data_IF_180235181485
#
_entry.id   IF_180235181485
#
_cell.length_a   1.000
_cell.length_b   1.000
_cell.length_c   1.000
_cell.angle_alpha   90.00
_cell.angle_beta   90.00
_cell.angle_gamma   90.00
#
_symmetry.space_group_name_H-M   'P 1'
#
loop_
_entity.id
_entity.type
_entity.pdbx_description
1 polymer ?
#
# COMPACT_ATOMS: atom_id res chain seq x y z
N UNK A 1 -17.74 -34.98 47.44
CA UNK A 1 -16.81 -33.78 47.12
C UNK A 1 -16.02 -33.90 45.83
N UNK A 2 -16.12 -34.68 45.33
CA UNK A 2 -15.05 -34.87 43.77
C UNK A 2 -16.10 -34.78 42.63
N UNK A 3 -17.65 -34.55 42.52
CA UNK A 3 -18.37 -33.84 41.58
C UNK A 3 -18.31 -32.38 41.61
N UNK A 4 -17.96 -31.59 42.36
CA UNK A 4 -18.02 -30.15 42.23
C UNK A 4 -16.68 -29.65 42.05
N UNK A 5 -15.96 -30.57 42.26
CA UNK A 5 -14.45 -29.86 41.26
C UNK A 5 -14.54 -29.73 40.02
N UNK A 6 -15.32 -31.14 39.43
CA UNK A 6 -15.20 -30.73 37.88
C UNK A 6 -15.92 -29.27 37.42
N UNK A 7 -17.43 -29.44 38.23
CA UNK A 7 -18.04 -28.03 37.88
C UNK A 7 -17.07 -27.03 37.94
N UNK A 8 -16.24 -26.82 38.78
CA UNK A 8 -15.47 -26.04 38.89
C UNK A 8 -14.71 -25.33 37.96
N UNK A 9 -14.10 -26.56 38.02
CA UNK A 9 -12.68 -26.42 36.73
C UNK A 9 -13.29 -26.28 35.16
N UNK A 10 -14.85 -26.74 34.79
CA UNK A 10 -15.17 -26.40 33.67
C UNK A 10 -15.83 -24.89 33.75
N UNK A 11 -16.06 -24.43 34.76
CA UNK A 11 -16.08 -22.44 34.82
C UNK A 11 -15.07 -21.89 34.45
N UNK A 12 -13.74 -22.39 35.02
CA UNK A 12 -12.51 -21.61 34.24
C UNK A 12 -12.06 -21.54 33.23
N UNK A 13 -12.31 -23.03 32.83
CA UNK A 13 -11.77 -22.60 30.81
C UNK A 13 -13.29 -22.27 30.51
N UNK A 14 -14.19 -21.68 30.22
CA UNK A 14 -15.08 -21.12 29.46
C UNK A 14 -14.31 -19.21 29.72
N UNK A 15 -14.13 -18.90 31.28
CA UNK A 15 -13.82 -17.39 31.71
C UNK A 15 -12.76 -16.89 30.80
N UNK A 16 -11.15 -18.25 30.58
CA UNK A 16 -10.57 -18.16 30.06
C UNK A 16 -9.82 -17.70 28.63
N UNK A 17 -11.18 -17.76 27.66
CA UNK A 17 -11.22 -17.94 26.17
C UNK A 17 -11.76 -16.78 25.81
N UNK A 18 -12.22 -15.44 26.82
CA UNK A 18 -12.24 -14.52 26.58
C UNK A 18 -11.51 -13.01 26.46
N UNK A 19 -10.43 -13.45 25.85
CA UNK A 19 -9.63 -12.39 25.39
C UNK A 19 -10.32 -10.89 24.98
N UNK A 20 -10.41 -10.06 25.91
CA UNK A 20 -11.34 -8.66 25.89
C UNK A 20 -10.53 -8.18 24.93
N UNK A 21 -11.03 -7.89 23.64
CA UNK A 21 -10.09 -6.69 22.25
C UNK A 21 -11.18 -6.23 22.93
N UNK A 22 -10.29 -4.94 23.66
CA UNK A 22 -11.09 -4.02 23.26
C UNK A 22 -11.29 -2.77 21.87
N UNK A 23 -12.48 -3.32 20.98
CA UNK A 23 -12.34 -2.38 20.00
C UNK A 23 -11.91 -0.89 20.07
N UNK A 24 -11.55 -0.06 19.13
CA UNK A 24 -11.31 1.14 19.37
C UNK A 24 -12.53 1.85 18.82
N UNK A 25 -12.61 3.33 19.87
CA UNK A 25 -13.80 4.00 20.06
C UNK A 25 -13.94 5.22 19.32
N UNK A 26 -14.38 5.72 18.41
CA UNK A 26 -14.58 6.37 17.26
C UNK A 26 -14.38 7.68 18.37
N UNK A 27 -13.32 8.65 17.79
CA UNK A 27 -13.04 9.97 18.72
C UNK A 27 -14.17 10.85 18.56
N UNK A 28 -14.99 11.39 19.69
CA UNK A 28 -15.78 12.61 19.65
C UNK A 28 -15.31 13.64 20.10
N UNK A 29 -14.81 14.78 18.86
CA UNK A 29 -13.68 15.69 18.84
C UNK A 29 -14.95 16.73 18.14
N UNK A 30 -14.35 18.00 18.19
CA UNK A 30 -14.04 19.44 17.99
C UNK A 30 -13.04 20.21 17.37
N UNK A 31 -13.35 20.75 16.23
CA UNK A 31 -12.09 21.78 16.05
C UNK A 31 -12.29 23.17 15.74
N UNK A 32 -11.67 24.14 16.35
CA UNK A 32 -12.21 25.86 16.43
C UNK A 32 -10.82 26.02 15.74
N UNK A 33 -10.94 27.69 15.46
CA UNK A 33 -9.82 28.98 15.40
C UNK A 33 -10.80 29.86 15.81
N UNK A 34 -9.77 30.45 16.51
CA UNK A 34 -9.77 31.93 16.73
C UNK A 34 -10.47 32.99 15.86
N UNK A 35 -9.63 32.89 14.70
CA UNK A 35 -10.40 33.49 13.97
C UNK A 35 -10.31 32.22 12.51
N UNK A 36 -11.14 32.97 11.15
CA UNK A 36 -11.18 32.26 9.88
C UNK A 36 -10.86 33.13 9.13
N UNK A 37 -10.53 34.23 8.98
CA UNK A 37 -9.77 35.35 7.99
C UNK A 37 -8.84 36.23 8.64
N UNK A 38 -7.84 36.10 7.93
CA UNK A 38 -6.78 36.57 8.47
C UNK A 38 -6.04 37.49 7.71
N UNK A 39 -4.76 38.08 7.89
CA UNK A 39 -3.47 38.24 6.61
C UNK A 39 -2.64 37.63 6.87
N UNK A 40 -1.69 37.76 5.49
CA UNK A 40 -0.54 36.95 5.45
C UNK A 40 0.38 37.48 6.70
N UNK A 41 1.08 36.31 7.32
CA UNK A 41 1.61 36.15 8.58
C UNK A 41 1.16 36.47 9.56
N UNK A 42 -0.25 36.76 9.86
CA UNK A 42 -0.66 36.98 11.16
C UNK A 42 -1.25 35.30 11.55
N UNK A 43 -1.04 34.82 12.62
CA UNK A 43 -1.00 33.66 13.54
C UNK A 43 -2.61 33.61 13.56
N UNK A 44 -2.87 32.04 13.42
CA UNK A 44 -4.26 31.52 13.66
C UNK A 44 -4.03 30.87 14.94
N UNK A 45 -4.76 30.72 15.95
CA UNK A 45 -4.57 29.80 17.41
C UNK A 45 -5.68 28.85 16.50
N UNK A 46 -5.65 27.10 16.53
CA UNK A 46 -6.54 26.45 17.20
C UNK A 46 -6.96 25.53 17.86
N UNK A 47 -8.16 25.24 18.51
CA UNK A 47 -8.54 24.90 19.69
C UNK A 47 -8.91 23.20 19.22
N UNK A 48 -8.65 22.51 19.54
CA UNK A 48 -9.16 21.21 19.89
C UNK A 48 -10.29 20.13 21.06
N UNK A 49 -11.38 20.27 20.91
CA UNK A 49 -11.80 19.69 21.88
C UNK A 49 -12.55 18.38 22.01
N UNK A 50 -12.53 17.49 22.93
CA UNK A 50 -12.57 16.11 22.85
C UNK A 50 -11.37 15.24 23.77
N UNK A 51 -11.67 13.77 23.15
CA UNK A 51 -10.42 13.47 23.98
C UNK A 51 -9.75 12.16 22.65
N UNK A 52 -8.95 11.72 21.96
CA UNK A 52 -8.03 10.85 21.20
C UNK A 52 -7.03 10.45 21.77
N UNK A 53 -6.39 9.33 20.99
CA UNK A 53 -5.55 9.06 21.59
C UNK A 53 -3.99 9.68 20.46
N UNK A 54 -4.28 9.98 19.68
CA UNK A 54 -3.43 11.14 18.39
C UNK A 54 -4.11 12.38 17.75
N UNK A 55 -3.57 13.14 17.68
CA UNK A 55 -4.48 14.20 16.94
C UNK A 55 -3.43 14.70 15.98
N UNK A 56 -3.63 15.05 14.09
CA UNK A 56 -2.72 15.25 13.08
C UNK A 56 -3.76 16.66 13.00
N UNK A 57 -2.83 17.39 12.83
CA UNK A 57 -3.68 18.73 11.92
C UNK A 57 -3.21 19.06 10.13
N UNK A 58 -3.49 18.98 9.54
CA UNK A 58 -2.83 19.58 8.23
C UNK A 58 -3.56 21.33 7.65
N UNK A 59 -2.93 22.01 7.29
CA UNK A 59 -3.41 23.44 7.36
C UNK A 59 -3.57 23.74 5.87
N UNK A 60 -3.50 22.76 5.17
CA UNK A 60 -4.44 23.12 3.90
C UNK A 60 -3.63 23.51 2.80
N UNK A 61 -2.43 24.25 2.90
CA UNK A 61 -1.49 24.77 2.14
C UNK A 61 -0.11 23.66 1.88
N UNK A 62 0.52 23.85 0.83
CA UNK A 62 1.40 23.14 0.02
C UNK A 62 2.02 22.51 0.92
N UNK A 63 2.51 21.26 0.83
CA UNK A 63 3.14 20.28 1.59
C UNK A 63 2.35 19.49 2.50
N UNK A 64 1.25 20.02 3.17
CA UNK A 64 -0.02 20.05 4.24
C UNK A 64 -1.26 20.03 3.72
N UNK A 65 -1.60 19.63 2.64
CA UNK A 65 -3.11 19.10 2.53
C UNK A 65 -3.35 17.80 2.60
N UNK A 66 -4.57 17.46 3.09
CA UNK A 66 -5.18 16.25 3.57
C UNK A 66 -5.50 14.92 2.66
N UNK A 67 -5.87 15.96 1.47
CA UNK A 67 -6.05 15.30 0.52
C UNK A 67 -4.59 14.55 -0.46
N UNK A 68 -3.88 15.18 0.39
CA UNK A 68 -2.65 14.53 -0.69
C UNK A 68 -1.65 13.85 0.38
N UNK A 69 -1.58 13.35 1.10
CA UNK A 69 -1.62 12.93 2.70
C UNK A 69 -2.15 10.97 1.82
N UNK A 70 -0.48 10.13 2.48
CA UNK A 70 -0.83 8.69 2.69
C UNK A 70 -2.33 8.06 2.78
N UNK A 71 -2.21 8.66 3.99
CA UNK A 71 -3.78 7.94 4.44
C UNK A 71 -5.03 8.24 3.12
N UNK A 72 -4.98 9.54 3.04
CA UNK A 72 -6.04 9.91 1.66
C UNK A 72 -6.06 9.39 0.61
N UNK A 73 -4.38 8.92 0.25
CA UNK A 73 -4.22 8.88 -1.35
C UNK A 73 -4.51 7.23 -1.60
N UNK A 74 -4.15 6.47 -0.45
CA UNK A 74 -4.02 5.15 -0.75
C UNK A 74 -5.69 4.55 0.04
N UNK A 75 -6.72 5.40 0.43
CA UNK A 75 -7.96 4.67 0.95
C UNK A 75 -8.62 4.38 -0.06
N UNK A 76 -8.74 2.77 0.27
CA UNK A 76 -9.94 1.83 -0.57
C UNK A 76 -8.82 1.41 -1.82
N UNK A 77 -7.33 1.80 -2.02
CA UNK A 77 -6.41 0.95 -3.09
C UNK A 77 -5.61 0.13 -2.47
N UNK A 78 -5.48 -0.85 -3.83
CA UNK A 78 -4.20 -1.78 -3.36
C UNK A 78 -2.94 -1.39 -3.61
N UNK A 79 -2.27 -1.13 -2.27
CA UNK A 79 -0.93 -0.70 -2.30
C UNK A 79 0.45 -1.45 -2.89
N UNK A 80 0.29 -2.46 -2.85
CA UNK A 80 1.19 -3.66 -3.84
C UNK A 80 0.57 -3.93 -5.36
N UNK A 81 -0.40 -3.13 -5.74
CA UNK A 81 -0.70 -3.42 -6.73
C UNK A 81 0.36 -2.92 -8.37
N UNK A 82 1.25 -4.08 -7.88
CA UNK A 82 2.07 -3.84 -9.26
C UNK A 82 1.61 -5.04 -10.52
N UNK A 83 1.07 -4.42 -11.76
CA UNK A 83 0.58 -5.11 -12.45
C UNK A 83 2.00 -4.98 -13.92
N UNK A 84 2.10 -6.12 -14.43
CA UNK A 84 2.81 -5.95 -15.86
C UNK A 84 2.22 -7.22 -16.31
N UNK A 85 2.25 -6.52 -17.80
CA UNK A 85 1.45 -7.22 -19.01
C UNK A 85 2.72 -7.29 -20.52
N UNK A 86 2.36 -8.20 -21.18
CA UNK A 86 2.52 -8.44 -22.46
C UNK A 86 1.49 -7.71 -23.44
N UNK A 87 1.62 -6.88 -24.31
CA UNK A 87 1.12 -6.49 -24.97
C UNK A 87 1.24 -7.03 -26.42
N UNK A 88 0.06 -6.46 -27.44
CA UNK A 88 0.30 -7.71 -28.65
C UNK A 88 1.39 -6.24 -29.53
N UNK A 89 1.78 -5.62 -29.04
CA UNK A 89 2.74 -4.75 -29.42
C UNK A 89 3.78 -4.67 -29.08
N UNK A 90 3.93 -5.08 -27.80
CA UNK A 90 5.06 -5.35 -26.85
C UNK A 90 5.76 -6.63 -27.75
N UNK A 91 4.65 -7.99 -27.83
CA UNK A 91 5.05 -8.88 -28.47
C UNK A 91 5.64 -8.92 -29.64
N UNK A 92 5.25 -7.66 -30.91
CA UNK A 92 5.95 -7.59 -32.22
C UNK A 92 7.26 -7.09 -32.09
N UNK A 93 7.82 -5.91 -31.11
CA UNK A 93 8.87 -5.39 -30.55
C UNK A 93 9.65 -5.95 -29.75
N UNK A 94 9.26 -7.16 -29.06
CA UNK A 94 10.39 -8.61 -28.30
C UNK A 94 11.01 -9.44 -29.79
N UNK A 95 10.02 -9.56 -30.40
CA UNK A 95 10.00 -11.09 -31.78
C UNK A 95 11.64 -10.95 -32.22
N UNK A 96 12.32 -9.57 -32.84
CA UNK A 96 13.41 -9.11 -33.49
C UNK A 96 14.72 -9.99 -32.08
N UNK A 97 14.32 -9.26 -31.27
CA UNK A 97 15.36 -9.34 -30.03
C UNK A 97 15.62 -10.91 -29.88
N UNK A 98 14.29 -11.25 -29.47
CA UNK A 98 14.35 -13.26 -28.89
C UNK A 98 14.70 -13.93 -30.31
N UNK A 99 14.40 -13.13 -31.52
CA UNK A 99 14.79 -14.36 -32.56
C UNK A 99 16.38 -14.30 -32.78
N UNK A 100 17.17 -13.27 -32.63
CA UNK A 100 18.73 -13.01 -32.44
C UNK A 100 19.16 -14.06 -31.32
N UNK A 101 18.44 -14.30 -30.61
CA UNK A 101 19.15 -15.30 -29.01
C UNK A 101 18.82 -16.63 -29.37
N UNK A 102 17.32 -17.07 -29.85
CA UNK A 102 17.30 -18.24 -30.44
C UNK A 102 18.22 -18.92 -31.80
N UNK A 103 18.07 -18.03 -32.55
CA UNK A 103 19.53 -18.10 -33.69
C UNK A 103 20.79 -18.54 -33.43
N UNK A 104 21.27 -17.61 -32.32
CA UNK A 104 22.77 -17.63 -31.36
C UNK A 104 22.52 -18.84 -30.46
N UNK A 105 21.40 -18.84 -29.76
CA UNK A 105 21.54 -20.28 -29.04
C UNK A 105 21.80 -21.78 -30.36
N UNK A 106 20.72 -21.73 -31.59
CA UNK A 106 20.65 -23.12 -32.29
C UNK A 106 22.10 -23.37 -33.06
N UNK A 107 22.44 -22.10 -33.43
CA UNK A 107 24.21 -22.16 -33.98
C UNK A 107 25.00 -23.07 -33.10
N UNK A 108 24.96 -22.62 -31.95
CA UNK A 108 25.68 -22.98 -30.97
C UNK A 108 25.33 -24.56 -30.58
N UNK A 109 24.57 -25.59 -31.14
CA UNK A 109 23.89 -26.39 -30.87
C UNK A 109 25.22 -27.69 -32.07
N UNK A 110 25.16 -28.91 -30.79
CA UNK A 110 25.67 -30.28 -31.79
C UNK A 110 25.08 -30.85 -33.06
N UNK A 111 25.90 -31.39 -33.96
CA UNK A 111 25.33 -32.30 -34.94
C UNK A 111 24.07 -32.81 -34.55
N UNK A 112 22.66 -33.08 -34.92
CA UNK A 112 21.76 -34.09 -34.81
C UNK A 112 21.13 -33.81 -33.75
N UNK A 113 21.54 -32.44 -32.62
CA UNK A 113 20.47 -32.06 -31.52
C UNK A 113 19.30 -31.30 -32.30
N UNK A 114 17.67 -31.70 -31.89
CA UNK A 114 16.54 -30.84 -32.59
C UNK A 114 16.89 -28.99 -32.39
N UNK A 115 16.45 -28.67 -33.34
CA UNK A 115 16.49 -26.92 -32.82
C UNK A 115 15.20 -26.34 -32.08
N UNK A 116 15.55 -25.11 -31.70
CA UNK A 116 14.57 -24.36 -30.63
C UNK A 116 13.93 -23.89 -31.87
N UNK A 117 12.35 -24.48 -32.16
CA UNK A 117 11.70 -23.14 -32.64
C UNK A 117 11.37 -21.89 -32.05
N UNK A 118 11.73 -20.95 -32.85
CA UNK A 118 11.17 -19.60 -32.64
C UNK A 118 9.53 -19.35 -32.85
N UNK A 119 8.36 -19.89 -33.75
CA UNK A 119 7.49 -20.10 -34.48
C UNK A 119 6.89 -20.83 -32.73
N UNK A 120 7.43 -21.62 -32.69
CA UNK A 120 6.58 -22.43 -31.37
C UNK A 120 6.05 -21.76 -30.14
N UNK A 121 7.71 -20.88 -29.44
CA UNK A 121 8.14 -19.76 -28.81
C UNK A 121 7.00 -19.10 -28.41
N UNK A 122 6.83 -18.24 -29.88
CA UNK A 122 6.12 -16.95 -30.24
C UNK A 122 4.31 -17.60 -30.29
N UNK A 123 4.46 -18.60 -30.84
CA UNK A 123 2.64 -18.53 -29.98
C UNK A 123 2.45 -19.20 -28.73
N UNK A 124 3.25 -19.58 -27.87
CA UNK A 124 3.37 -19.87 -26.62
C UNK A 124 3.15 -18.83 -25.71
N UNK A 125 3.75 -17.40 -26.08
CA UNK A 125 3.93 -16.23 -25.69
C UNK A 125 2.55 -15.21 -26.59
N UNK A 126 2.22 -15.85 -26.95
CA UNK A 126 0.88 -15.11 -27.70
C UNK A 126 -0.45 -15.42 -27.15
N UNK A 127 -0.36 -16.77 -26.06
CA UNK A 127 -0.96 -17.02 -25.04
C UNK A 127 -1.09 -16.18 -23.95
N UNK A 128 0.26 -15.60 -23.14
CA UNK A 128 0.26 -14.67 -22.08
C UNK A 128 0.13 -13.07 -22.70
N UNK A 129 -0.40 -12.97 -24.02
CA UNK A 129 -0.73 -11.75 -23.83
C UNK A 129 -2.19 -10.87 -23.65
N UNK A 130 -2.01 -9.68 -22.73
CA UNK A 130 -3.06 -9.31 -22.03
C UNK A 130 -3.65 -9.86 -20.94
N UNK A 131 -2.35 -11.20 -20.33
CA UNK A 131 -2.77 -11.59 -18.99
C UNK A 131 -1.91 -10.66 -17.97
N UNK A 132 -2.77 -10.25 -17.34
CA UNK A 132 -1.98 -9.64 -15.83
C UNK A 132 -1.05 -10.29 -14.86
N UNK A 133 -0.27 -10.23 -14.50
CA UNK A 133 0.79 -10.31 -13.94
C UNK A 133 0.83 -9.56 -12.47
N UNK A 134 0.91 -10.15 -11.23
CA UNK A 134 0.86 -8.88 -9.88
C UNK A 134 2.11 -8.68 -9.03
N UNK A 135 3.47 -9.47 -10.27
CA UNK A 135 4.91 -9.17 -10.26
C UNK A 135 5.39 -9.91 -11.33
N UNK A 136 6.70 -9.15 -11.68
CA UNK A 136 7.44 -9.66 -12.86
C UNK A 136 8.15 -10.96 -12.46
N UNK A 137 7.92 -11.75 -11.37
CA UNK A 137 8.94 -12.63 -11.41
C UNK A 137 7.84 -13.78 -11.63
N UNK A 138 6.61 -13.76 -11.24
CA UNK A 138 5.41 -14.70 -11.81
C UNK A 138 5.55 -14.76 -13.69
N UNK A 139 5.32 -13.62 -14.31
CA UNK A 139 5.41 -13.00 -15.64
C UNK A 139 6.23 -13.43 -16.35
N UNK A 140 7.72 -13.93 -15.61
CA UNK A 140 9.47 -14.16 -15.88
C UNK A 140 9.02 -16.18 -15.99
N UNK A 141 8.49 -16.25 -14.56
CA UNK A 141 8.47 -17.78 -14.69
C UNK A 141 7.52 -18.62 -15.91
N UNK A 142 6.45 -17.97 -16.13
CA UNK A 142 5.52 -18.49 -17.25
C UNK A 142 6.83 -18.30 -18.45
N UNK A 143 7.07 -17.06 -19.05
CA UNK A 143 7.74 -17.07 -20.19
C UNK A 143 9.04 -17.98 -20.44
N UNK A 144 9.59 -18.15 -19.21
CA UNK A 144 10.70 -19.39 -18.64
C UNK A 144 10.06 -20.68 -19.18
N UNK A 145 8.90 -21.26 -18.90
CA UNK A 145 8.45 -22.18 -19.19
C UNK A 145 8.63 -22.47 -20.86
N UNK A 146 8.31 -21.33 -21.73
CA UNK A 146 7.93 -21.93 -23.32
C UNK A 146 9.32 -21.87 -23.92
N UNK A 147 10.57 -21.47 -22.84
CA UNK A 147 11.87 -21.51 -23.58
C UNK A 147 12.81 -22.17 -23.21
N UNK A 148 12.27 -23.14 -22.23
CA UNK A 148 13.32 -24.24 -21.42
C UNK A 148 13.96 -25.21 -22.55
N UNK A 149 14.07 -25.25 -23.16
CA UNK A 149 14.41 -25.93 -24.25
C UNK A 149 15.84 -25.33 -24.71
N UNK A 150 16.06 -24.09 -25.19
CA UNK A 150 17.02 -23.54 -24.52
C UNK A 150 18.17 -23.48 -23.93
N UNK A 151 18.03 -24.47 -22.69
CA UNK A 151 18.47 -24.60 -21.21
C UNK A 151 18.45 -23.28 -20.42
N UNK A 152 18.17 -24.36 -18.93
CA UNK A 152 17.93 -23.44 -17.91
C UNK A 152 18.27 -22.07 -17.32
N UNK A 153 19.38 -22.38 -17.42
CA UNK A 153 20.12 -20.75 -17.73
C UNK A 153 20.03 -19.90 -18.32
N UNK A 154 19.85 -19.93 -19.92
CA UNK A 154 19.51 -19.05 -20.55
C UNK A 154 18.01 -18.69 -21.01
N UNK A 155 17.40 -19.49 -20.75
CA UNK A 155 16.01 -19.41 -20.94
C UNK A 155 15.65 -18.38 -19.59
N UNK A 156 16.04 -18.56 -18.46
CA UNK A 156 15.64 -17.89 -17.10
C UNK A 156 16.06 -16.41 -17.04
N UNK A 157 17.33 -16.15 -18.08
CA UNK A 157 17.67 -15.14 -18.14
C UNK A 157 17.19 -13.84 -19.30
N UNK A 158 16.93 -14.60 -20.49
CA UNK A 158 15.80 -14.46 -21.56
C UNK A 158 14.43 -13.92 -21.19
N UNK A 159 13.97 -14.66 -20.36
CA UNK A 159 12.67 -14.42 -19.35
C UNK A 159 12.93 -13.07 -18.71
N UNK A 160 13.56 -13.18 -17.77
CA UNK A 160 13.84 -11.93 -16.87
C UNK A 160 14.10 -10.86 -17.49
N UNK A 161 14.99 -10.57 -18.45
CA UNK A 161 15.14 -9.75 -19.49
C UNK A 161 14.05 -9.51 -20.22
N UNK A 162 13.17 -10.10 -20.81
CA UNK A 162 11.74 -10.08 -21.80
C UNK A 162 10.76 -9.56 -20.98
N UNK A 163 10.51 -9.76 -19.64
CA UNK A 163 9.63 -8.68 -18.16
C UNK A 163 10.10 -7.61 -18.49
N UNK A 164 11.35 -7.13 -17.65
CA UNK A 164 12.24 -6.17 -18.00
C UNK A 164 12.14 -5.25 -19.42
N UNK A 165 12.37 -5.62 -20.43
CA UNK A 165 12.33 -4.91 -21.36
C UNK A 165 11.20 -4.69 -22.32
N UNK A 166 10.29 -5.47 -22.01
CA UNK A 166 9.02 -5.59 -23.37
C UNK A 166 7.87 -5.57 -22.11
N UNK A 167 7.33 -5.74 -21.58
CA UNK A 167 6.47 -6.45 -20.76
C UNK A 167 6.21 -4.16 -20.21
N UNK A 168 4.97 -4.10 -20.46
CA UNK A 168 4.40 -2.71 -19.76
C UNK A 168 4.18 -2.83 -18.19
N UNK A 169 4.38 -1.84 -17.65
CA UNK A 169 4.44 -1.53 -16.71
C UNK A 169 3.00 -0.57 -15.90
N UNK A 170 2.28 -1.13 -15.77
CA UNK A 170 0.26 -0.92 -15.71
C UNK A 170 0.35 -0.87 -14.03
N UNK A 171 1.55 -1.07 -13.01
CA UNK A 171 1.52 -0.53 -11.86
C UNK A 171 0.73 0.81 -11.45
N UNK A 172 0.64 0.76 -10.49
CA UNK A 172 -0.42 2.20 -10.10
C UNK A 172 0.50 2.68 -8.82
N UNK A 173 1.46 3.99 -9.14
CA UNK A 173 1.93 4.74 -8.39
C UNK A 173 1.36 5.53 -7.73
N UNK A 174 0.59 5.39 -6.60
CA UNK A 174 0.12 6.19 -5.89
C UNK A 174 0.44 7.26 -4.95
N UNK A 175 2.09 7.24 -5.23
CA UNK A 175 2.50 8.37 -4.24
C UNK A 175 2.50 9.63 -5.37
N UNK A 176 2.64 11.01 -5.01
CA UNK A 176 2.19 12.19 -5.79
C UNK A 176 3.59 12.28 -5.64
N UNK A 177 3.63 13.11 -7.53
CA UNK A 177 5.15 13.45 -8.02
C UNK A 177 6.02 14.72 -6.64
N UNK A 178 5.41 15.60 -6.13
CA UNK A 178 6.10 15.67 -4.99
C UNK A 178 6.13 15.01 -3.37
N UNK A 179 5.89 14.30 -3.80
CA UNK A 179 5.66 13.55 -2.43
C UNK A 179 4.34 13.26 -1.83
N UNK A 180 3.95 12.81 -0.45
CA UNK A 180 2.40 12.32 0.58
C UNK A 180 3.18 13.85 1.06
N UNK A 181 1.80 14.88 1.43
CA UNK A 181 1.75 15.88 2.22
C UNK A 181 1.77 15.29 3.69
N UNK A 182 1.97 16.11 4.87
CA UNK A 182 2.53 15.61 6.23
C UNK A 182 1.65 16.85 6.65
N UNK A 183 1.23 16.43 8.04
CA UNK A 183 0.16 17.36 8.54
C UNK A 183 1.15 17.77 10.25
N UNK A 184 0.71 18.19 10.97
CA UNK A 184 1.52 18.51 12.10
C UNK A 184 0.80 17.62 13.57
N UNK A 185 1.85 17.00 14.02
CA UNK A 185 1.24 16.47 15.31
C UNK A 185 1.00 17.16 16.81
N UNK A 186 -0.32 17.15 17.02
CA UNK A 186 -0.76 18.08 17.78
C UNK A 186 -0.62 17.09 19.39
N UNK A 187 -0.08 18.11 20.53
CA UNK A 187 0.10 17.56 22.13
C UNK A 187 -1.46 17.14 22.39
N UNK A 188 -1.73 15.58 22.66
CA UNK A 188 -3.02 15.10 23.05
C UNK A 188 -3.44 15.94 24.24
N UNK A 189 -2.42 16.01 25.00
CA UNK A 189 -2.69 16.95 26.57
C UNK A 189 -2.65 18.46 26.32
N UNK A 190 -2.01 19.29 25.47
CA UNK A 190 -2.40 20.71 25.19
C UNK A 190 -3.49 20.93 24.25
N UNK A 191 -4.03 19.98 23.26
CA UNK A 191 -4.91 20.73 22.40
C UNK A 191 -4.65 21.61 21.43
N UNK A 192 -3.75 22.43 21.53
CA UNK A 192 -3.50 23.81 20.48
C UNK A 192 -2.65 23.94 19.80
N UNK A 193 -2.67 24.25 18.50
CA UNK A 193 -1.97 24.43 17.66
C UNK A 193 -2.10 26.04 17.25
N UNK A 194 -0.69 26.74 16.60
CA UNK A 194 -0.82 27.61 16.01
C UNK A 194 0.13 28.02 14.73
N UNK A 195 -0.25 28.69 13.85
CA UNK A 195 0.15 28.68 12.52
C UNK A 195 -0.21 29.73 11.61
N UNK A 196 0.68 30.16 11.09
CA UNK A 196 0.47 31.52 9.95
C UNK A 196 1.22 31.54 8.34
N UNK A 197 0.11 31.75 8.03
CA UNK A 197 0.32 31.42 6.24
C UNK A 197 0.48 33.05 5.76
N UNK A 198 1.57 32.48 4.75
CA UNK A 198 2.36 32.79 3.87
C UNK A 198 1.97 33.59 2.41
N UNK A 199 0.77 32.88 2.32
CA UNK A 199 0.58 33.02 0.96
C UNK A 199 -1.20 33.92 1.35
N UNK A 200 -1.71 34.10 0.12
CA UNK A 200 -3.24 34.70 -0.14
C UNK A 200 -4.24 33.58 -0.42
N UNK A 201 -5.00 33.23 0.29
CA UNK A 201 -5.53 32.07 -0.59
C UNK A 201 -6.99 31.40 0.39
N UNK A 202 -7.30 30.55 0.14
CA UNK A 202 -8.46 29.68 1.01
C UNK A 202 -7.80 28.54 0.92
N UNK A 203 -8.01 28.25 2.48
CA UNK A 203 -6.77 26.60 2.91
C UNK A 203 -7.95 25.75 3.64
N UNK A 204 -8.26 24.77 3.57
CA UNK A 204 -8.78 23.41 4.34
C UNK A 204 -8.02 22.89 5.19
N UNK A 205 -8.24 22.97 6.49
CA UNK A 205 -7.82 22.83 7.62
C UNK A 205 -8.50 21.69 7.89
N UNK A 206 -7.33 20.72 8.11
CA UNK A 206 -8.20 18.94 8.53
C UNK A 206 -7.64 18.62 9.54
N UNK A 207 -8.53 18.55 10.52
CA UNK A 207 -7.81 17.68 12.02
C UNK A 207 -8.23 16.04 11.57
N UNK A 208 -7.36 15.18 12.21
CA UNK A 208 -7.40 13.57 12.32
C UNK A 208 -7.53 13.62 13.97
N UNK A 209 -8.56 13.02 14.20
CA UNK A 209 -8.09 12.77 15.81
C UNK A 209 -8.32 10.75 15.38
N UNK A 210 -7.36 10.38 16.05
CA UNK A 210 -7.52 8.15 15.92
C UNK A 210 -7.41 8.19 17.18
N UNK A 211 -8.37 6.75 17.29
CA UNK A 211 -7.98 5.88 18.21
C UNK A 211 -7.69 4.85 18.00
N UNK A 212 -7.05 4.29 18.67
CA UNK A 212 -6.20 2.37 18.49
C UNK A 212 -7.09 1.69 19.38
N UNK A 213 -7.37 0.48 18.97
CA UNK A 213 -7.62 -0.50 19.52
C UNK A 213 -6.72 -1.46 20.16
N UNK A 214 -6.90 -2.68 20.70
CA UNK A 214 -6.39 -3.63 20.78
C UNK A 214 -5.80 -4.43 19.82
N UNK A 215 -4.90 -5.24 20.37
CA UNK A 215 -3.86 -6.01 18.77
C UNK A 215 -4.66 -7.08 18.67
N UNK A 216 -5.42 -7.26 17.23
CA UNK A 216 -5.99 -8.37 16.97
C UNK A 216 -5.10 -9.73 16.66
N UNK A 217 -5.11 -10.70 17.82
CA UNK A 217 -3.96 -12.09 17.71
C UNK A 217 -4.93 -12.68 17.02
N UNK A 218 -4.23 -13.73 16.16
CA UNK A 218 -4.52 -15.30 15.56
C UNK A 218 -3.90 -16.61 16.00
N UNK A 219 -4.62 -17.30 15.75
CA UNK A 219 -3.76 -18.75 15.86
C UNK A 219 -3.67 -19.01 17.67
N UNK A 220 -2.34 -19.03 17.70
CA UNK A 220 -1.80 -19.73 19.38
C UNK A 220 -1.38 -18.14 20.17
N UNK A 221 -1.66 -17.15 19.34
CA UNK A 221 -1.89 -15.43 20.12
C UNK A 221 -0.76 -15.05 19.66
N UNK A 222 -0.26 -14.33 20.94
CA UNK A 222 0.95 -13.57 21.35
C UNK A 222 2.32 -14.39 20.94
N UNK A 223 2.04 -15.24 21.47
CA UNK A 223 3.44 -16.48 21.06
C UNK A 223 3.89 -16.84 20.02
N UNK A 224 3.04 -17.10 18.71
CA UNK A 224 3.42 -17.56 17.34
C UNK A 224 2.77 -16.27 16.15
N UNK A 225 2.37 -15.17 16.78
CA UNK A 225 1.77 -14.51 16.19
C UNK A 225 2.87 -12.98 16.31
N UNK A 226 4.30 -12.63 15.92
CA UNK A 226 4.93 -11.56 16.39
C UNK A 226 5.40 -10.35 15.82
N UNK A 227 4.57 -10.65 14.26
CA UNK A 227 4.19 -9.92 13.11
C UNK A 227 3.71 -8.39 14.18
N UNK A 228 3.94 -6.95 13.18
CA UNK A 228 3.81 -5.91 13.70
C UNK A 228 3.87 -5.17 12.44
N UNK A 229 2.29 -5.24 12.07
CA UNK A 229 1.30 -4.11 10.82
C UNK A 229 -0.21 -3.60 11.31
N UNK A 230 -0.18 -2.48 10.86
CA UNK A 230 -1.46 -1.56 11.05
C UNK A 230 -2.49 -2.23 10.70
N UNK A 231 -2.79 -3.37 10.41
CA UNK A 231 -4.06 -4.22 9.89
C UNK A 231 -4.23 -5.08 11.31
N UNK A 232 -3.53 -5.07 12.07
CA UNK A 232 -3.49 -5.78 13.14
C UNK A 232 -3.95 -5.07 13.98
N UNK A 233 -4.82 -3.87 14.06
CA UNK A 233 -5.57 -2.89 15.07
C UNK A 233 -6.93 -2.26 14.63
N UNK A 234 -7.64 -2.21 14.80
CA UNK A 234 -8.63 -1.42 15.22
C UNK A 234 -8.23 0.14 15.30
N UNK A 235 -8.66 0.71 13.75
CA UNK A 235 -8.29 2.16 13.75
C UNK A 235 -9.30 3.08 13.68
N UNK A 236 -9.92 3.72 14.58
CA UNK A 236 -11.21 4.49 14.68
C UNK A 236 -10.70 5.87 14.76
N UNK A 237 -11.01 6.73 13.26
CA UNK A 237 -11.18 8.01 12.75
C UNK A 237 -12.32 9.11 12.95
N UNK A 238 -12.20 10.57 13.42
CA UNK A 238 -12.73 11.40 13.31
C UNK A 238 -12.07 12.30 12.58
N UNK A 239 -12.29 12.81 11.42
CA UNK A 239 -11.75 14.11 10.42
C UNK A 239 -13.08 14.53 10.87
N UNK A 240 -12.30 16.26 10.85
CA UNK A 240 -13.01 17.30 11.09
C UNK A 240 -12.24 18.54 10.09
N UNK A 241 -12.89 19.69 9.21
CA UNK A 241 -12.54 20.32 8.94
C UNK A 241 -13.31 22.20 8.91
N UNK A 242 -12.08 22.87 8.71
CA UNK A 242 -12.06 24.38 9.19
C UNK A 242 -11.79 25.08 8.15
N UNK A 243 -12.20 25.94 7.21
CA UNK A 243 -12.13 26.98 6.49
C UNK A 243 -11.07 28.58 6.74
N UNK A 244 -9.93 28.14 6.41
CA UNK A 244 -9.31 29.80 6.77
C UNK A 244 -9.11 30.42 5.47
N UNK A 245 -9.46 31.83 5.49
CA UNK A 245 -9.12 32.87 4.28
C UNK A 245 -8.54 33.81 4.51
N UNK A 246 -7.13 33.45 3.82
CA UNK A 246 -5.90 34.64 4.07
C UNK A 246 -6.09 35.96 2.88
N UNK A 247 -5.96 37.16 2.75
CA UNK A 247 -6.13 38.17 2.85
C UNK A 247 -5.28 39.37 2.54
#
# INVERSE_FOLDING_TARGET
>A
MINNIKFLAMFFVVVALGGCNKDAIVPEIDLTADKVKVQVNETVAFTVSGEAETFVIYTGDSMHEFAKSHLAVTEGKDLDQEEVVLTSDSLVSLTPWLTVIVDNHNAGLEPGIPLVSMDAILQNLETLVDKKYTNKESASYESYLFMIEMGSGLARTVATDMVNLYYEDHSVLLTPEEGFSTGFTIDRYEKSFEYAYNEVGTYIVTLIATNVGDKKYSGSGYQGDRTSSGDEYDLNRTIKELTITVQ
#
